data_IF_396656518021
#
_entry.id   IF_396656518021
#
_cell.length_a   1.000
_cell.length_b   1.000
_cell.length_c   1.000
_cell.angle_alpha   90.00
_cell.angle_beta   90.00
_cell.angle_gamma   90.00
#
_symmetry.space_group_name_H-M   'P 1'
#
loop_
_entity.id
_entity.type
_entity.pdbx_description
1 polymer ?
#
# COMPACT_ATOMS: atom_id res chain seq x y z
N UNK A 1 -4.24 21.72 31.91
CA UNK A 1 -3.98 23.45 32.31
C UNK A 1 -2.27 23.18 31.69
N UNK A 2 -2.24 23.78 30.22
CA UNK A 2 -0.78 23.82 29.77
C UNK A 2 0.17 23.68 30.91
N UNK A 3 1.35 23.31 30.38
CA UNK A 3 2.30 23.96 31.78
C UNK A 3 3.09 25.41 30.84
N UNK A 4 3.67 25.44 31.85
CA UNK A 4 4.91 26.93 31.33
C UNK A 4 5.68 27.13 30.62
N UNK A 5 5.75 25.35 29.63
CA UNK A 5 6.74 25.38 29.05
C UNK A 5 6.10 25.12 27.69
N UNK A 6 5.06 24.51 27.72
CA UNK A 6 3.95 24.86 26.31
C UNK A 6 3.69 26.02 26.25
N UNK A 7 3.55 27.15 26.57
CA UNK A 7 2.96 28.52 26.68
C UNK A 7 4.17 28.96 25.91
N UNK A 8 5.25 28.27 26.08
CA UNK A 8 6.68 29.27 25.47
C UNK A 8 7.18 28.61 24.46
N UNK A 9 6.50 27.44 23.71
CA UNK A 9 7.02 26.76 22.49
C UNK A 9 6.14 27.30 21.95
N UNK A 10 4.54 27.18 22.59
CA UNK A 10 3.53 28.24 21.47
C UNK A 10 4.22 29.83 20.81
N UNK A 11 4.47 30.12 21.47
CA UNK A 11 5.05 31.96 21.48
C UNK A 11 5.92 32.01 20.70
N UNK A 12 6.65 31.00 20.85
CA UNK A 12 7.95 30.82 19.92
C UNK A 12 7.50 30.08 18.31
N UNK A 13 7.20 29.45 18.09
CA UNK A 13 5.87 29.15 16.90
C UNK A 13 5.62 30.16 16.40
N UNK A 14 4.37 31.22 17.27
CA UNK A 14 3.69 32.74 16.61
C UNK A 14 4.93 33.42 16.21
N UNK A 15 6.10 33.80 17.07
CA UNK A 15 7.67 34.59 16.43
C UNK A 15 7.72 33.78 15.48
N UNK A 16 7.89 32.90 15.20
CA UNK A 16 8.70 32.34 13.76
C UNK A 16 8.21 32.65 12.89
N UNK A 17 6.79 32.41 13.08
CA UNK A 17 5.15 32.47 11.66
C UNK A 17 5.71 33.86 11.39
N UNK A 18 5.92 34.87 12.29
CA UNK A 18 6.02 36.01 12.05
C UNK A 18 7.53 36.72 11.64
N UNK A 19 8.45 35.91 11.19
CA UNK A 19 9.34 36.19 11.01
C UNK A 19 10.52 36.90 12.09
N UNK A 20 9.85 36.59 13.78
CA UNK A 20 10.92 37.45 14.92
C UNK A 20 11.89 36.75 15.18
N UNK A 21 11.98 35.28 15.28
CA UNK A 21 12.95 34.82 15.54
C UNK A 21 14.38 35.12 14.60
N UNK A 22 15.70 34.62 15.61
CA UNK A 22 17.02 34.76 14.92
C UNK A 22 17.08 32.68 14.78
N UNK A 23 18.41 33.00 13.85
CA UNK A 23 18.71 31.25 13.80
C UNK A 23 18.76 30.46 14.51
N UNK A 24 19.42 30.65 15.69
CA UNK A 24 19.23 30.65 16.81
C UNK A 24 18.16 29.45 17.77
N UNK A 25 17.35 30.48 17.66
CA UNK A 25 16.07 30.14 18.25
C UNK A 25 15.02 29.20 17.40
N UNK A 26 15.30 29.06 15.85
CA UNK A 26 15.13 28.66 14.52
C UNK A 26 15.39 27.19 14.93
N UNK A 27 16.62 26.97 14.93
CA UNK A 27 17.30 25.51 15.31
C UNK A 27 16.74 24.98 16.65
N UNK A 28 16.77 25.71 17.67
CA UNK A 28 16.06 25.10 19.13
C UNK A 28 14.75 24.62 18.88
N UNK A 29 14.04 25.46 17.97
CA UNK A 29 12.05 25.36 17.80
C UNK A 29 12.07 24.12 16.68
N UNK A 30 13.24 23.82 15.72
CA UNK A 30 12.72 22.42 14.93
C UNK A 30 13.16 21.12 15.74
N UNK A 31 14.24 21.19 16.88
CA UNK A 31 14.58 20.17 17.68
C UNK A 31 13.14 20.17 18.32
N UNK A 32 12.88 20.98 19.36
CA UNK A 32 11.77 20.40 20.22
C UNK A 32 10.41 19.80 19.02
N UNK A 33 9.91 20.70 17.95
CA UNK A 33 9.12 20.06 16.60
C UNK A 33 9.76 18.49 16.55
N UNK A 34 10.53 18.24 16.54
CA UNK A 34 11.20 16.78 15.82
C UNK A 34 10.96 15.68 16.87
N UNK A 35 11.16 16.17 18.51
CA UNK A 35 10.12 15.16 19.31
C UNK A 35 9.00 15.22 19.83
N UNK A 36 8.46 16.46 19.36
CA UNK A 36 6.80 16.28 19.47
C UNK A 36 5.98 16.55 18.34
N UNK A 37 5.56 15.84 17.34
CA UNK A 37 5.33 15.69 15.70
C UNK A 37 3.97 16.15 16.17
N UNK A 38 2.84 17.06 17.04
CA UNK A 38 2.05 17.53 17.55
C UNK A 38 2.21 19.24 17.54
N UNK A 39 3.10 19.54 17.37
CA UNK A 39 4.02 21.00 17.17
C UNK A 39 4.15 21.27 15.97
N UNK A 40 4.07 20.60 15.20
CA UNK A 40 4.10 20.32 13.40
C UNK A 40 2.54 20.84 13.25
N UNK A 41 1.51 19.94 13.32
CA UNK A 41 -0.09 20.09 13.03
C UNK A 41 -0.28 21.85 13.34
N UNK A 42 0.55 22.20 15.01
CA UNK A 42 -0.02 23.41 15.26
C UNK A 42 0.71 24.24 14.41
N UNK A 43 2.09 24.58 14.08
CA UNK A 43 2.81 25.24 13.48
C UNK A 43 2.26 25.50 11.73
N UNK A 44 1.33 24.42 11.43
CA UNK A 44 0.12 24.66 9.93
C UNK A 44 -0.83 25.10 10.14
N UNK A 45 -1.13 25.17 11.46
CA UNK A 45 -2.59 25.41 11.85
C UNK A 45 -2.29 27.09 12.09
N UNK A 46 -1.45 27.81 12.66
CA UNK A 46 -0.63 28.60 12.30
C UNK A 46 -0.52 29.97 11.26
N UNK A 47 -0.05 28.97 10.59
CA UNK A 47 0.86 29.59 8.97
C UNK A 47 -0.77 29.35 8.13
N UNK A 48 -1.63 29.01 7.96
CA UNK A 48 -2.77 28.75 7.58
C UNK A 48 -3.65 30.05 8.08
N UNK A 49 -3.65 29.96 9.18
CA UNK A 49 -4.70 31.68 10.21
C UNK A 49 -3.93 32.36 9.13
N UNK A 50 -2.20 33.04 9.50
CA UNK A 50 -1.65 34.06 8.62
C UNK A 50 -1.98 34.26 6.98
N UNK A 51 -2.00 33.16 6.73
CA UNK A 51 -2.26 32.84 5.22
C UNK A 51 -3.94 33.56 4.80
N UNK A 52 -4.93 32.90 5.79
CA UNK A 52 -6.57 33.62 5.74
C UNK A 52 -6.47 35.28 6.01
N UNK A 53 -5.66 35.53 7.34
CA UNK A 53 -6.17 37.05 7.94
C UNK A 53 -5.23 37.46 6.85
N UNK A 54 -4.14 37.46 5.97
CA UNK A 54 -3.57 38.32 5.19
C UNK A 54 -3.89 38.30 3.75
N UNK A 55 -5.04 37.53 3.17
CA UNK A 55 -6.00 37.18 2.56
C UNK A 55 -6.90 38.14 3.01
N UNK A 56 -7.40 37.98 4.44
CA UNK A 56 -8.70 39.12 4.09
C UNK A 56 -8.10 40.22 4.91
N UNK A 57 -6.81 40.69 4.85
CA UNK A 57 -6.12 42.22 5.11
C UNK A 57 -5.88 42.45 3.53
N UNK A 58 -5.65 41.51 2.15
CA UNK A 58 -5.19 42.44 1.25
C UNK A 58 -6.93 42.43 0.35
N UNK A 59 -8.28 41.79 1.42
CA UNK A 59 -9.72 42.06 0.85
C UNK A 59 -9.79 43.54 1.00
N UNK A 60 -9.92 43.72 2.29
CA UNK A 60 -9.89 45.12 3.17
C UNK A 60 -9.27 46.14 3.01
N UNK A 61 -8.31 46.43 1.89
CA UNK A 61 -7.36 47.63 2.19
C UNK A 61 -6.62 47.59 0.67
N UNK A 62 -7.34 48.19 -0.33
CA UNK A 62 -6.68 48.95 -1.22
C UNK A 62 -7.50 50.29 -1.37
N UNK A 63 -6.27 50.74 -0.94
CA UNK A 63 -5.28 51.90 -1.77
C UNK A 63 -3.39 51.62 -1.67
N UNK A 64 -2.85 50.70 -2.17
CA UNK A 64 -1.47 50.42 -2.02
C UNK A 64 -1.04 51.25 -3.53
N UNK A 65 -0.03 52.08 -3.11
CA UNK A 65 0.58 52.63 -4.03
C UNK A 65 1.62 51.40 -4.57
N UNK A 66 1.80 51.50 -5.72
CA UNK A 66 2.52 50.56 -6.23
C UNK A 66 4.09 51.02 -6.50
N UNK A 67 4.85 50.18 -5.35
CA UNK A 67 6.02 49.97 -5.79
C UNK A 67 6.71 49.51 -6.55
N UNK A 68 7.44 49.81 -7.75
CA UNK A 68 7.97 48.75 -8.89
C UNK A 68 9.49 48.16 -7.96
N UNK A 69 8.93 46.25 -7.80
CA UNK A 69 10.42 45.61 -7.76
C UNK A 69 11.46 46.36 -8.76
N UNK A 70 12.93 46.58 -8.49
CA UNK A 70 14.01 46.53 -9.21
C UNK A 70 13.80 45.39 -10.83
N UNK A 71 14.23 45.73 -11.63
CA UNK A 71 13.93 44.40 -13.14
C UNK A 71 14.89 43.24 -12.26
N UNK A 72 15.76 43.94 -11.59
CA UNK A 72 16.92 42.13 -11.41
C UNK A 72 16.19 41.22 -10.16
N UNK A 73 15.21 41.63 -9.51
CA UNK A 73 14.33 40.93 -8.52
C UNK A 73 13.26 40.15 -9.16
N UNK A 74 13.08 40.34 -10.59
CA UNK A 74 12.22 39.26 -11.06
C UNK A 74 13.21 37.96 -12.02
N UNK A 75 14.59 38.83 -12.19
CA UNK A 75 15.57 37.67 -13.04
C UNK A 75 15.83 36.88 -11.68
N UNK A 76 15.81 37.11 -10.36
CA UNK A 76 16.46 36.82 -9.50
C UNK A 76 15.85 35.43 -9.28
N UNK A 77 14.38 36.13 -8.77
CA UNK A 77 12.84 34.81 -8.62
C UNK A 77 13.08 34.18 -9.56
N UNK A 78 13.49 34.11 -10.77
CA UNK A 78 13.01 33.86 -12.17
C UNK A 78 14.42 32.06 -11.95
N UNK A 79 15.44 33.06 -11.86
CA UNK A 79 17.38 32.31 -11.39
C UNK A 79 17.10 31.13 -10.64
N UNK A 80 16.47 31.73 -8.97
CA UNK A 80 16.10 30.77 -7.88
C UNK A 80 15.09 29.35 -8.44
N UNK A 81 13.87 29.93 -9.31
CA UNK A 81 13.08 28.85 -9.54
C UNK A 81 13.79 27.72 -10.57
N UNK A 82 14.45 28.16 -11.15
CA UNK A 82 15.12 27.69 -12.41
C UNK A 82 16.33 26.08 -11.25
N UNK A 83 17.06 27.22 -10.40
CA UNK A 83 18.11 26.49 -9.67
C UNK A 83 16.91 25.28 -8.30
N UNK A 84 16.28 25.57 -8.07
CA UNK A 84 15.01 24.86 -7.28
C UNK A 84 15.12 23.43 -8.18
N UNK A 85 14.06 24.31 -9.22
CA UNK A 85 13.98 22.97 -10.35
C UNK A 85 15.00 21.76 -10.64
N UNK A 86 16.54 22.45 -10.94
CA UNK A 86 17.40 21.99 -11.46
C UNK A 86 17.89 20.64 -10.36
N UNK A 87 17.78 21.88 -9.19
CA UNK A 87 18.31 20.88 -7.68
C UNK A 87 17.19 19.90 -7.56
N UNK A 88 16.11 20.09 -7.76
CA UNK A 88 14.95 18.62 -8.03
C UNK A 88 15.24 17.45 -8.59
N UNK A 89 15.51 18.17 -10.00
CA UNK A 89 16.30 16.64 -11.23
C UNK A 89 17.98 16.70 -10.92
N UNK A 90 18.43 16.92 -9.99
CA UNK A 90 19.97 16.80 -9.55
C UNK A 90 20.37 15.73 -8.38
N UNK A 91 18.81 15.74 -7.61
CA UNK A 91 19.06 15.05 -6.41
C UNK A 91 18.05 13.80 -7.17
N UNK A 92 17.27 13.55 -8.24
CA UNK A 92 16.45 12.57 -8.33
C UNK A 92 17.35 11.28 -7.97
N UNK A 93 17.77 10.79 -6.98
CA UNK A 93 18.30 9.27 -6.41
C UNK A 93 17.35 8.92 -7.37
N UNK A 94 17.43 8.04 -8.47
CA UNK A 94 16.82 7.03 -9.36
C UNK A 94 17.22 5.67 -8.12
N UNK A 95 16.69 5.33 -7.37
CA UNK A 95 16.26 3.94 -6.87
C UNK A 95 15.71 3.30 -7.96
N UNK A 96 16.01 2.47 -8.67
CA UNK A 96 15.49 1.26 -9.29
C UNK A 96 15.07 0.59 -8.62
N UNK A 97 13.28 0.84 -7.89
CA UNK A 97 12.89 -0.71 -7.55
C UNK A 97 12.80 -1.19 -8.82
N UNK A 98 13.25 -2.78 -8.76
CA UNK A 98 12.74 -3.55 -9.34
C UNK A 98 11.63 -4.29 -9.22
N UNK A 99 11.04 -5.38 -10.31
CA UNK A 99 9.18 -5.97 -9.68
C UNK A 99 9.82 -6.81 -8.44
N UNK A 100 10.81 -7.18 -8.74
CA UNK A 100 10.95 -8.35 -7.32
C UNK A 100 11.08 -8.02 -5.81
N UNK A 101 10.87 -6.46 -5.54
CA UNK A 101 10.87 -5.92 -4.43
C UNK A 101 9.45 -6.11 -4.08
N UNK A 102 8.72 -6.55 -5.25
CA UNK A 102 7.70 -6.42 -4.79
C UNK A 102 6.45 -7.86 -4.65
N UNK A 103 7.23 -8.75 -5.15
CA UNK A 103 6.63 -10.16 -5.40
C UNK A 103 6.83 -11.18 -3.83
N UNK A 104 6.18 -11.65 -3.84
CA UNK A 104 6.23 -13.07 -3.02
C UNK A 104 6.97 -14.27 -3.19
N UNK A 105 8.32 -14.05 -3.07
CA UNK A 105 9.25 -15.19 -3.25
C UNK A 105 8.84 -16.87 -2.98
N UNK A 106 8.40 -16.42 -1.66
CA UNK A 106 8.01 -18.27 -1.09
C UNK A 106 6.77 -18.04 -0.13
N UNK A 107 5.54 -18.51 -0.47
CA UNK A 107 4.22 -18.52 0.42
C UNK A 107 4.63 -19.05 1.86
N UNK A 108 5.23 -18.71 3.10
CA UNK A 108 5.17 -19.37 4.41
C UNK A 108 3.79 -20.16 4.34
N UNK A 109 4.08 -21.21 5.35
CA UNK A 109 3.04 -22.57 5.69
C UNK A 109 1.55 -21.78 6.34
N UNK A 110 1.81 -21.04 7.35
CA UNK A 110 0.75 -20.48 8.05
C UNK A 110 -0.48 -19.84 7.12
N UNK A 111 0.15 -19.27 5.25
CA UNK A 111 -0.84 -18.83 4.63
C UNK A 111 -1.96 -19.89 4.44
N UNK A 112 -1.68 -21.51 3.94
CA UNK A 112 -2.36 -22.17 3.79
C UNK A 112 -3.75 -22.20 4.56
N UNK A 113 -4.84 -22.78 3.94
CA UNK A 113 -5.85 -22.86 4.22
C UNK A 113 -6.29 -23.96 4.77
N UNK A 114 -6.78 -23.74 5.88
CA UNK A 114 -7.31 -24.80 6.99
C UNK A 114 -8.55 -25.03 7.15
N UNK A 115 -9.68 -26.49 7.75
CA UNK A 115 -10.89 -26.45 8.10
C UNK A 115 -10.70 -25.28 9.04
N UNK A 116 -12.17 -24.37 8.60
CA UNK A 116 -12.55 -23.15 9.60
C UNK A 116 -12.54 -23.39 11.06
N UNK A 117 -11.76 -23.15 12.11
CA UNK A 117 -11.83 -22.74 12.98
C UNK A 117 -12.94 -21.85 13.83
N UNK A 118 -14.00 -23.09 14.14
CA UNK A 118 -14.67 -23.36 15.34
C UNK A 118 -15.23 -21.68 16.08
N UNK A 119 -16.60 -21.91 15.90
CA UNK A 119 -17.53 -20.81 16.64
C UNK A 119 -18.68 -21.06 17.12
N UNK A 120 -19.18 -22.89 16.61
CA UNK A 120 -20.29 -22.94 17.61
C UNK A 120 -20.16 -24.62 18.54
N UNK A 121 -21.02 -24.52 19.92
CA UNK A 121 -21.17 -25.72 20.29
C UNK A 121 -21.44 -26.95 19.73
N UNK A 122 -21.55 -27.29 18.25
CA UNK A 122 -22.24 -28.70 17.98
C UNK A 122 -21.79 -28.62 16.73
N UNK A 123 -20.78 -28.47 16.45
CA UNK A 123 -19.95 -28.67 15.28
C UNK A 123 -19.38 -30.05 14.96
N UNK A 124 -20.17 -30.90 13.88
CA UNK A 124 -19.36 -32.17 13.32
C UNK A 124 -18.34 -31.84 12.33
N UNK A 125 -17.01 -32.21 12.80
CA UNK A 125 -15.97 -32.45 11.54
C UNK A 125 -16.30 -33.30 10.79
N UNK A 126 -16.29 -32.21 9.17
CA UNK A 126 -16.07 -33.21 8.23
C UNK A 126 -15.09 -34.08 7.37
N UNK A 127 -15.37 -35.33 7.08
CA UNK A 127 -14.69 -35.30 6.31
C UNK A 127 -13.51 -35.09 5.50
N UNK A 128 -13.79 -33.81 4.81
CA UNK A 128 -13.24 -32.94 4.21
C UNK A 128 -12.53 -31.64 5.03
N UNK A 129 -12.90 -31.21 6.03
CA UNK A 129 -12.20 -30.39 7.31
C UNK A 129 -10.86 -31.60 7.92
N UNK A 130 -11.46 -33.06 7.74
CA UNK A 130 -10.48 -33.80 8.51
C UNK A 130 -9.10 -33.83 7.15
N UNK A 131 -9.39 -33.85 6.27
CA UNK A 131 -8.87 -34.09 4.95
C UNK A 131 -7.68 -32.40 4.26
N UNK A 132 -8.44 -31.55 4.57
CA UNK A 132 -7.64 -30.44 4.52
C UNK A 132 -7.02 -30.03 5.61
N UNK A 133 -6.71 -30.33 6.79
CA UNK A 133 -6.41 -30.48 8.16
C UNK A 133 -5.25 -31.40 8.04
N UNK A 134 -5.05 -32.67 7.37
CA UNK A 134 -4.51 -33.44 7.11
C UNK A 134 -3.00 -33.03 5.91
N UNK A 135 -3.90 -32.53 4.58
CA UNK A 135 -2.73 -32.26 4.33
C UNK A 135 -1.93 -30.97 4.42
N UNK A 136 -2.87 -29.88 5.33
CA UNK A 136 -1.43 -29.11 5.65
C UNK A 136 -0.59 -29.56 6.85
N UNK A 137 -0.80 -30.72 7.59
CA UNK A 137 0.03 -31.35 8.59
C UNK A 137 0.92 -31.94 7.73
N UNK A 138 0.47 -32.65 6.54
CA UNK A 138 1.88 -33.28 5.61
C UNK A 138 2.91 -32.07 4.87
N UNK A 139 2.37 -30.92 4.87
CA UNK A 139 3.05 -30.00 4.54
C UNK A 139 3.95 -29.11 4.97
N UNK A 140 3.41 -29.15 6.75
CA UNK A 140 3.99 -28.92 7.88
C UNK A 140 4.85 -30.21 8.07
N UNK A 141 4.75 -30.89 7.50
CA UNK A 141 6.23 -32.26 7.73
C UNK A 141 7.28 -32.38 6.61
N UNK A 142 7.18 -31.68 5.73
CA UNK A 142 7.75 -31.76 4.34
C UNK A 142 7.51 -32.76 3.57
N UNK A 143 6.29 -33.43 3.84
CA UNK A 143 5.39 -34.43 3.25
C UNK A 143 5.09 -33.86 2.01
N UNK A 144 5.61 -33.16 0.79
CA UNK A 144 4.80 -32.56 -0.34
C UNK A 144 4.33 -33.89 -0.99
N UNK A 145 4.16 -34.87 -1.07
CA UNK A 145 3.97 -35.96 -2.22
C UNK A 145 2.37 -36.19 -1.46
N UNK A 146 2.37 -36.00 -0.45
CA UNK A 146 1.23 -36.64 0.49
C UNK A 146 0.62 -35.72 0.87
N UNK A 147 0.55 -34.48 0.64
CA UNK A 147 0.03 -32.97 0.35
C UNK A 147 -0.76 -33.32 -0.66
N UNK A 148 0.07 -33.31 -1.67
CA UNK A 148 -0.26 -33.38 -3.03
C UNK A 148 -1.63 -34.51 -3.31
N UNK A 149 -1.77 -35.56 -2.89
CA UNK A 149 -2.55 -36.41 -2.44
C UNK A 149 -3.51 -36.07 -1.80
N UNK A 150 -3.45 -35.48 -0.72
CA UNK A 150 -4.62 -35.59 0.19
C UNK A 150 -5.50 -34.32 -0.37
N UNK A 151 -5.17 -33.54 -1.01
CA UNK A 151 -5.73 -32.19 -2.13
C UNK A 151 -5.93 -32.45 -3.10
N UNK A 152 -5.91 -33.64 -4.02
CA UNK A 152 -6.46 -34.13 -4.69
C UNK A 152 -7.54 -35.14 -4.16
N UNK A 153 -7.53 -35.47 -3.26
CA UNK A 153 -9.00 -36.02 -2.99
C UNK A 153 -9.75 -35.15 -2.31
N UNK A 154 -9.51 -34.31 -1.67
CA UNK A 154 -10.76 -33.02 -1.63
C UNK A 154 -11.23 -32.94 -2.74
N UNK A 155 -10.65 -32.30 -3.71
CA UNK A 155 -10.87 -31.70 -4.90
C UNK A 155 -11.67 -32.62 -5.53
N UNK A 156 -11.51 -33.82 -5.52
CA UNK A 156 -11.97 -35.05 -6.22
C UNK A 156 -13.36 -35.62 -5.26
N UNK A 157 -13.44 -35.40 -3.95
CA UNK A 157 -14.96 -35.42 -3.62
C UNK A 157 -15.80 -34.33 -2.87
N UNK A 158 -14.92 -33.45 -2.50
CA UNK A 158 -15.43 -32.58 -2.21
C UNK A 158 -15.55 -31.34 -3.20
N UNK A 159 -15.97 -30.64 -4.18
CA UNK A 159 -16.01 -29.99 -5.28
C UNK A 159 -16.81 -28.30 -4.49
N UNK A 160 -17.62 -28.81 -3.75
CA UNK A 160 -17.98 -27.64 -3.32
C UNK A 160 -17.21 -26.55 -2.39
N UNK A 161 -17.34 -25.19 -2.55
CA UNK A 161 -17.19 -24.05 -1.48
C UNK A 161 -17.08 -24.59 -0.08
N UNK A 162 -16.30 -24.31 0.44
CA UNK A 162 -14.98 -23.84 0.73
C UNK A 162 -14.24 -24.89 0.13
N UNK A 163 -14.24 -26.11 0.34
CA UNK A 163 -13.28 -27.50 0.11
C UNK A 163 -12.31 -27.45 -0.94
N UNK A 164 -12.83 -27.78 -2.11
CA UNK A 164 -12.09 -27.46 -3.09
C UNK A 164 -11.07 -26.28 -3.49
N UNK A 165 -12.30 -25.06 -3.62
CA UNK A 165 -10.93 -23.67 -3.25
C UNK A 165 -10.54 -23.63 -2.62
N UNK A 166 -9.75 -24.00 -0.77
CA UNK A 166 -9.12 -24.20 -0.27
C UNK A 166 -7.90 -25.16 -0.77
N UNK A 167 -8.31 -26.29 -1.29
CA UNK A 167 -7.73 -27.58 -1.37
C UNK A 167 -6.89 -27.12 -3.05
N UNK A 168 -7.76 -26.56 -4.00
CA UNK A 168 -6.96 -25.69 -5.05
C UNK A 168 -5.67 -24.77 -4.63
N UNK A 169 -6.30 -23.60 -4.14
CA UNK A 169 -5.25 -22.55 -3.23
C UNK A 169 -3.74 -23.29 -2.67
N UNK A 170 -4.36 -24.37 -1.79
CA UNK A 170 -2.98 -24.73 -1.28
C UNK A 170 -2.14 -25.83 -2.06
N UNK A 171 -2.52 -26.68 -3.01
CA UNK A 171 -2.05 -27.29 -4.07
C UNK A 171 -1.24 -26.09 -4.99
N UNK A 172 -1.90 -25.24 -5.28
CA UNK A 172 -1.18 -23.70 -5.97
C UNK A 172 0.10 -23.43 -4.96
N UNK A 173 0.02 -23.24 -3.73
CA UNK A 173 0.80 -22.55 -3.65
C UNK A 173 1.90 -23.71 -2.58
N UNK A 174 1.99 -24.92 -2.99
CA UNK A 174 2.88 -26.38 -2.97
C UNK A 174 3.52 -25.85 -4.59
N UNK A 175 2.68 -25.68 -5.58
CA UNK A 175 3.67 -25.67 -7.19
C UNK A 175 4.42 -24.24 -6.98
N UNK A 176 3.46 -23.37 -6.09
CA UNK A 176 4.36 -21.89 -6.73
C UNK A 176 5.73 -21.81 -5.82
N UNK A 177 5.80 -22.54 -4.57
CA UNK A 177 7.14 -22.32 -3.84
C UNK A 177 8.57 -23.47 -4.45
N UNK A 178 7.59 -24.51 -5.32
CA UNK A 178 8.68 -25.32 -6.06
C UNK A 178 8.88 -24.51 -7.56
N UNK A 179 8.37 -23.39 -7.49
CA UNK A 179 8.64 -22.65 -9.17
C UNK A 179 8.29 -23.16 -10.18
N UNK A 180 7.36 -24.34 -10.09
CA UNK A 180 6.14 -24.69 -10.81
C UNK A 180 5.06 -24.03 -11.16
N UNK A 181 5.86 -22.31 -11.39
CA UNK A 181 4.42 -21.16 -11.93
C UNK A 181 3.20 -21.53 -12.65
N UNK A 182 3.50 -22.58 -14.32
CA UNK A 182 2.22 -22.67 -14.54
C UNK A 182 1.35 -23.46 -14.31
N UNK A 183 1.93 -24.63 -13.10
CA UNK A 183 0.67 -25.54 -12.32
C UNK A 183 0.38 -24.91 -11.47
N UNK A 184 1.01 -23.19 -10.60
CA UNK A 184 0.40 -22.91 -9.76
C UNK A 184 -0.98 -21.93 -10.23
N UNK A 185 -0.28 -21.00 -11.24
CA UNK A 185 -1.56 -20.44 -12.22
C UNK A 185 -3.20 -21.35 -11.95
N UNK A 186 -2.53 -22.53 -12.63
CA UNK A 186 -4.18 -22.95 -12.97
C UNK A 186 -4.95 -23.70 -11.50
N UNK A 187 -3.68 -23.42 -10.73
CA UNK A 187 -4.54 -24.07 -9.40
C UNK A 187 -5.07 -22.84 -8.97
N UNK A 188 -4.60 -21.56 -8.74
CA UNK A 188 -4.80 -20.35 -8.14
C UNK A 188 -6.38 -19.92 -9.14
N UNK A 189 -6.38 -19.75 -10.33
CA UNK A 189 -7.61 -19.54 -11.43
C UNK A 189 -8.58 -20.69 -10.76
N UNK A 190 -8.56 -21.89 -10.47
CA UNK A 190 -9.80 -22.76 -10.23
C UNK A 190 -10.02 -22.29 -9.02
N UNK A 191 -9.31 -21.92 -7.72
CA UNK A 191 -9.18 -21.51 -6.26
C UNK A 191 -10.00 -20.32 -6.80
N UNK A 192 -9.85 -19.28 -7.18
CA UNK A 192 -10.26 -17.72 -7.42
C UNK A 192 -11.68 -18.41 -8.11
N UNK A 193 -11.79 -19.05 -8.90
CA UNK A 193 -13.06 -19.42 -10.04
C UNK A 193 -14.18 -20.05 -9.00
N UNK A 194 -13.73 -21.21 -7.73
CA UNK A 194 -14.40 -21.41 -6.84
C UNK A 194 -14.94 -20.66 -6.07
N UNK A 195 -14.05 -19.90 -5.15
CA UNK A 195 -14.54 -19.27 -4.08
C UNK A 195 -15.16 -17.82 -4.27
N UNK A 196 -15.95 -17.70 -5.39
CA UNK A 196 -16.68 -16.00 -5.70
C UNK A 196 -17.08 -15.49 -4.96
N UNK A 197 -17.89 -16.20 -4.04
CA UNK A 197 -18.49 -15.86 -2.92
C UNK A 197 -18.06 -15.53 -1.49
N UNK A 198 -17.10 -16.30 -1.20
CA UNK A 198 -15.57 -16.46 -0.30
C UNK A 198 -14.74 -15.18 -0.72
N UNK A 199 -15.10 -14.01 -0.14
CA UNK A 199 -14.15 -12.69 -0.81
C UNK A 199 -12.38 -12.76 -0.51
N UNK A 200 -12.36 -13.51 1.52
CA UNK A 200 -10.94 -14.14 1.52
C UNK A 200 -10.58 -14.80 1.06
N UNK A 201 -10.45 -16.34 0.16
CA UNK A 201 -9.93 -16.93 -0.54
C UNK A 201 -9.90 -16.83 -1.92
N UNK A 202 -10.91 -16.31 -1.99
CA UNK A 202 -10.67 -15.15 -3.56
C UNK A 202 -9.34 -14.21 -3.74
N UNK A 203 -9.36 -13.29 -2.58
CA UNK A 203 -8.41 -12.43 -2.73
C UNK A 203 -7.30 -12.94 -2.74
N UNK A 204 -6.73 -14.19 -1.88
CA UNK A 204 -5.64 -14.79 -1.77
C UNK A 204 -5.52 -15.08 -2.79
N UNK A 205 -6.45 -15.69 -3.31
CA UNK A 205 -5.79 -16.96 -4.71
C UNK A 205 -5.81 -15.60 -5.70
N UNK A 206 -6.13 -14.38 -6.22
CA UNK A 206 -6.03 -13.74 -7.28
C UNK A 206 -4.77 -13.02 -6.41
N UNK A 207 -4.02 -12.55 -5.24
CA UNK A 207 -2.99 -11.83 -5.16
C UNK A 207 -1.74 -12.99 -5.76
N UNK A 208 -1.57 -14.79 -5.21
CA UNK A 208 -0.84 -15.52 -6.13
C UNK A 208 -1.09 -16.06 -7.10
N UNK A 209 -2.14 -15.64 -7.31
CA UNK A 209 -2.16 -15.99 -9.20
C UNK A 209 -0.88 -14.53 -10.06
N UNK A 210 -0.94 -13.36 -9.23
CA UNK A 210 -0.88 -11.71 -10.00
C UNK A 210 0.36 -12.51 -9.75
N UNK A 211 1.13 -12.92 -8.58
CA UNK A 211 2.62 -12.88 -8.03
C UNK A 211 3.24 -14.03 -9.12
N UNK A 212 2.31 -15.25 -9.59
CA UNK A 212 2.52 -16.45 -10.36
C UNK A 212 2.90 -16.00 -11.40
N UNK A 213 2.17 -14.81 -11.85
CA UNK A 213 2.24 -14.38 -13.76
C UNK A 213 3.24 -13.22 -13.68
N UNK A 214 3.99 -12.41 -12.81
CA UNK A 214 4.84 -12.22 -12.69
C UNK A 214 5.95 -13.05 -13.05
N UNK A 215 6.16 -14.28 -12.50
CA UNK A 215 7.10 -14.77 -12.51
C UNK A 215 7.52 -15.45 -13.48
N UNK A 216 6.38 -15.67 -14.27
CA UNK A 216 6.70 -16.05 -15.55
C UNK A 216 6.42 -15.28 -17.07
N UNK A 217 6.66 -13.88 -16.19
CA UNK A 217 6.58 -12.79 -17.13
C UNK A 217 5.57 -12.38 -17.71
N UNK A 218 4.37 -13.00 -17.75
CA UNK A 218 2.92 -12.73 -18.01
C UNK A 218 2.53 -11.06 -17.31
N UNK A 219 3.24 -10.46 -17.35
CA UNK A 219 2.88 -8.68 -16.77
C UNK A 219 1.16 -8.05 -16.62
N UNK A 220 0.77 -8.18 -18.16
CA UNK A 220 -0.40 -8.20 -18.17
C UNK A 220 -1.99 -8.77 -17.54
N UNK A 221 -1.55 -10.13 -17.35
CA UNK A 221 -2.07 -11.49 -16.41
C UNK A 221 -2.15 -10.74 -14.90
N UNK A 222 -0.46 -10.66 -14.82
CA UNK A 222 -0.73 -10.13 -13.13
C UNK A 222 -1.08 -9.19 -12.90
N UNK A 223 -1.05 -7.70 -14.04
CA UNK A 223 -1.96 -6.55 -13.51
C UNK A 223 -3.58 -6.83 -13.13
N UNK A 224 -3.97 -8.02 -14.34
CA UNK A 224 -5.49 -8.22 -14.09
C UNK A 224 -5.39 -8.92 -12.60
N UNK A 225 -4.69 -9.57 -12.28
CA UNK A 225 -5.17 -10.23 -10.94
C UNK A 225 -4.61 -9.52 -9.61
N UNK A 226 -3.65 -9.44 -9.78
CA UNK A 226 -3.37 -7.79 -8.80
C UNK A 226 -4.33 -7.30 -8.12
N UNK A 227 -4.99 -6.22 -9.60
CA UNK A 227 -6.27 -5.59 -9.40
C UNK A 227 -7.35 -6.22 -9.26
N UNK A 228 -7.86 -7.42 -9.06
CA UNK A 228 -8.90 -8.21 -8.55
C UNK A 228 -8.41 -8.57 -7.52
N UNK A 229 -7.54 -8.78 -6.63
CA UNK A 229 -7.06 -8.93 -5.19
C UNK A 229 -7.16 -7.78 -4.65
N UNK A 230 -6.76 -6.27 -5.23
CA UNK A 230 -6.44 -5.27 -4.76
C UNK A 230 -8.51 -4.95 -4.55
N UNK A 231 -9.34 -5.21 -5.08
CA UNK A 231 -10.84 -5.24 -5.20
C UNK A 231 -11.57 -5.66 -4.27
N UNK A 232 -10.90 -6.39 -3.66
CA UNK A 232 -11.62 -7.74 -2.58
C UNK A 232 -11.01 -7.31 -1.17
N UNK A 233 -10.30 -5.96 -1.04
CA UNK A 233 -10.10 -4.82 0.23
C UNK A 233 -9.86 -6.23 1.06
N UNK A 234 -9.27 -7.24 1.34
CA UNK A 234 -8.77 -8.01 2.63
C UNK A 234 -6.89 -7.72 2.89
N UNK A 235 -6.74 -9.04 3.77
CA UNK A 235 -5.13 -8.71 3.98
C UNK A 235 -4.03 -8.12 2.91
N UNK A 236 -4.62 -8.79 1.57
CA UNK A 236 -3.26 -8.44 0.72
C UNK A 236 -3.56 -7.57 0.11
N UNK A 237 -4.26 -6.79 0.44
CA UNK A 237 -5.50 -5.29 -0.66
C UNK A 237 -3.93 -4.45 -0.41
N UNK A 238 -3.31 -3.77 0.41
CA UNK A 238 -2.56 -2.88 0.02
C UNK A 238 -0.91 -3.28 -0.64
N UNK A 239 -0.54 -4.31 -0.49
CA UNK A 239 0.67 -5.00 -0.99
C UNK A 239 0.10 -5.42 -2.82
N UNK A 240 -1.04 -5.96 -3.00
CA UNK A 240 -1.94 -6.11 -4.10
C UNK A 240 -1.51 -4.43 -4.83
N UNK A 241 -1.94 -3.22 -4.52
CA UNK A 241 -2.31 -1.98 -5.03
C UNK A 241 -0.63 -1.51 -5.17
N UNK A 242 0.28 -1.78 -4.37
CA UNK A 242 1.55 -1.15 -4.31
C UNK A 242 2.08 -2.51 -6.03
N UNK A 243 1.62 -3.26 -5.84
CA UNK A 243 2.25 -4.18 -7.25
C UNK A 243 1.35 -3.85 -7.98
N UNK A 244 0.34 -3.77 -8.20
CA UNK A 244 -0.51 -3.01 -9.38
C UNK A 244 0.17 -1.56 -9.77
N UNK A 245 0.24 -0.48 -8.93
CA UNK A 245 0.89 0.39 -9.28
C UNK A 245 2.25 0.51 -9.65
N UNK A 246 2.75 0.00 -9.58
CA UNK A 246 4.48 -0.94 -10.24
C UNK A 246 4.26 -1.53 -11.89
N UNK A 247 3.35 -2.63 -11.75
CA UNK A 247 2.56 -3.10 -13.35
C UNK A 247 2.36 -1.95 -13.92
N UNK A 248 1.20 -1.33 -13.36
CA UNK A 248 1.12 -0.31 -14.33
C UNK A 248 2.26 0.94 -14.84
N UNK A 249 2.57 1.45 -14.16
CA UNK A 249 3.91 2.07 -14.43
C UNK A 249 4.77 1.77 -15.74
N UNK A 250 5.30 0.28 -15.14
CA UNK A 250 6.06 -0.27 -15.82
C UNK A 250 5.70 -1.12 -17.67
N UNK A 251 4.22 -1.52 -17.79
CA UNK A 251 3.68 -1.46 -18.73
C UNK A 251 3.34 -0.65 -19.33
N UNK A 252 3.40 0.88 -18.89
CA UNK A 252 3.17 2.09 -19.20
C UNK A 252 1.78 2.42 -19.81
N UNK A 253 1.21 1.85 -18.75
CA UNK A 253 -0.64 2.22 -18.39
C UNK A 253 -0.88 3.24 -17.28
N UNK A 254 -0.25 3.78 -17.28
CA UNK A 254 -0.50 5.12 -16.25
C UNK A 254 -1.08 6.29 -17.16
N UNK A 255 -2.70 6.16 -16.97
CA UNK A 255 -3.10 7.36 -16.80
C UNK A 255 -3.07 8.42 -16.23
N UNK A 256 -2.18 9.51 -16.94
CA UNK A 256 -2.07 10.82 -15.37
C UNK A 256 -2.98 11.92 -15.84
N UNK A 257 -4.67 11.21 -16.05
CA UNK A 257 -5.69 11.84 -16.43
C UNK A 257 -6.14 11.75 -15.24
N UNK A 258 -5.85 12.97 -13.94
CA UNK A 258 -6.74 13.97 -13.11
C UNK A 258 -8.09 12.69 -12.34
N UNK A 259 -7.91 12.97 -11.53
CA UNK A 259 -8.64 12.63 -10.18
C UNK A 259 -8.94 14.18 -10.23
N UNK A 260 -9.66 14.68 -10.76
CA UNK A 260 -10.48 15.67 -10.75
C UNK A 260 -12.27 15.23 -11.27
N UNK A 261 -12.43 14.00 -10.18
CA UNK A 261 -13.99 14.12 -9.82
C UNK A 261 -13.85 15.25 -9.31
N UNK A 262 -14.75 16.37 -9.71
CA UNK A 262 -15.54 18.00 -9.28
C UNK A 262 -16.84 16.90 -9.34
N UNK A 263 -17.85 16.90 -7.52
CA UNK A 263 -18.82 17.11 -8.03
C UNK A 263 -19.43 18.65 -7.39
N UNK A 264 -19.73 19.01 -8.10
CA UNK A 264 -20.36 20.85 -8.17
C UNK A 264 -22.02 20.17 -7.23
#
# INVERSE_FOLDING_TARGET
>A
MSSSRDQDIYKTIDAYVKGRLNESDIERLWVEIAKDPDLLDRLELETGVKKILDERKMSSKKKATVHSLPNWVWHASAAATILLVALVQLFRVETHTTLNDFIVSTIPVDQLEVADGLRSQDFVISSADSLLNLGFAAVSSGDQEKALSIFNEVISNYDEEPYASKAFLNRGIIFYNDGKYPEAITNFTEAATRAKENRMISEKAFWYLGNAYVNTGALEDALLAVGEAYKRDGVFRKSAYVLYQKLSYDLGKVDFEETSSGDN
#
